data_IF_043878360370
#
_entry.id   IF_043878360370
#
_cell.length_a   1.000
_cell.length_b   1.000
_cell.length_c   1.000
_cell.angle_alpha   90.00
_cell.angle_beta   90.00
_cell.angle_gamma   90.00
#
_symmetry.space_group_name_H-M   'P 1'
#
loop_
_entity.id
_entity.type
_entity.pdbx_description
1 polymer ?
#
# COMPACT_ATOMS: atom_id res chain seq x y z
N UNK A 1 -13.18 -3.86 10.91
CA UNK A 1 -12.67 -4.50 10.08
C UNK A 1 -11.06 -3.90 9.29
N UNK A 2 -10.38 -4.54 9.14
CA UNK A 2 -8.96 -3.97 8.93
C UNK A 2 -8.82 -3.72 7.25
N UNK A 3 -8.31 -2.40 7.05
CA UNK A 3 -8.12 -1.63 5.58
C UNK A 3 -6.61 -1.52 5.54
N UNK A 4 -6.03 -2.12 4.50
CA UNK A 4 -4.49 -1.77 4.25
C UNK A 4 -4.88 -0.78 3.30
N UNK A 5 -3.85 0.38 3.28
CA UNK A 5 -3.66 1.40 2.11
C UNK A 5 -2.23 0.70 1.58
N UNK A 6 -2.10 0.38 0.41
CA UNK A 6 -1.26 0.01 -0.68
C UNK A 6 -0.89 0.60 -1.79
N UNK A 7 0.57 1.40 -1.87
CA UNK A 7 1.16 1.95 -2.79
C UNK A 7 1.38 0.91 -3.73
N UNK A 8 0.75 0.82 -5.43
CA UNK A 8 1.04 0.20 -6.33
C UNK A 8 2.35 1.22 -7.42
N UNK A 9 3.25 0.24 -7.54
CA UNK A 9 4.21 0.75 -8.69
C UNK A 9 4.99 -0.40 -9.38
N UNK A 10 5.96 -0.60 -9.53
CA UNK A 10 6.40 -1.39 -10.44
C UNK A 10 6.55 -2.89 -9.99
N UNK A 11 6.51 -3.09 -8.78
CA UNK A 11 6.05 -4.24 -8.01
C UNK A 11 5.06 -4.79 -7.06
N UNK A 12 4.45 -5.94 -7.44
CA UNK A 12 3.25 -6.10 -6.74
C UNK A 12 3.20 -6.85 -5.45
N UNK A 13 4.48 -7.81 -5.49
CA UNK A 13 4.28 -8.74 -4.26
C UNK A 13 4.31 -8.12 -3.33
N UNK A 14 5.32 -7.02 -2.85
CA UNK A 14 5.67 -6.32 -1.61
C UNK A 14 4.34 -6.27 -1.02
N UNK A 15 3.28 -5.68 -1.77
CA UNK A 15 1.82 -5.14 -1.56
C UNK A 15 0.97 -6.54 -0.90
N UNK A 16 1.60 -7.57 -1.69
CA UNK A 16 0.45 -8.96 -1.19
C UNK A 16 0.89 -9.69 0.03
N UNK A 17 2.40 -9.74 -0.12
CA UNK A 17 2.78 -10.36 1.30
C UNK A 17 2.42 -9.28 2.61
N UNK A 18 2.58 -7.82 3.11
CA UNK A 18 1.92 -6.89 3.31
C UNK A 18 0.50 -7.54 4.05
N UNK A 19 -0.56 -7.68 2.36
CA UNK A 19 -2.02 -8.00 3.23
C UNK A 19 -2.19 -9.28 3.70
N UNK A 20 -1.87 -10.33 3.29
CA UNK A 20 -1.81 -11.45 3.85
C UNK A 20 -1.22 -11.96 5.09
N UNK A 21 0.16 -10.80 5.72
CA UNK A 21 0.59 -10.97 7.16
C UNK A 21 -0.04 -10.47 7.90
N UNK A 22 -0.98 -9.14 7.45
CA UNK A 22 -1.97 -8.44 8.39
C UNK A 22 -3.12 -9.04 8.57
N UNK A 23 -3.50 -9.65 7.64
CA UNK A 23 -5.18 -10.42 7.29
C UNK A 23 -5.92 -9.51 7.50
N UNK A 24 -5.57 -8.28 6.40
CA UNK A 24 -6.57 -6.99 6.27
C UNK A 24 -7.75 -7.92 5.23
N UNK A 25 -8.81 -7.45 5.57
CA UNK A 25 -9.85 -7.63 5.07
C UNK A 25 -10.14 -6.82 3.84
N UNK A 26 -10.03 -5.41 3.68
CA UNK A 26 -10.15 -4.79 2.79
C UNK A 26 -8.59 -4.25 2.40
N UNK A 27 -8.75 -3.50 0.99
CA UNK A 27 -6.96 -3.09 0.07
C UNK A 27 -7.79 -1.71 -0.39
N UNK A 28 -6.94 -0.78 -0.17
CA UNK A 28 -7.49 0.40 -0.58
C UNK A 28 -5.65 1.05 -1.77
N UNK A 29 -5.84 0.41 -2.35
CA UNK A 29 -4.82 0.45 -3.66
C UNK A 29 -4.34 2.02 -3.81
N UNK A 30 -3.61 2.54 -4.08
CA UNK A 30 -3.02 4.10 -4.18
C UNK A 30 -1.82 3.63 -5.42
N UNK A 31 -2.46 4.66 -6.91
CA UNK A 31 -2.07 4.10 -7.67
C UNK A 31 -1.68 5.84 -8.50
N UNK A 32 -0.66 5.55 -9.48
CA UNK A 32 -0.77 6.68 -10.23
C UNK A 32 -1.48 6.34 -11.78
N UNK A 33 -0.89 7.38 -12.39
CA UNK A 33 -1.72 7.24 -14.05
C UNK A 33 -1.09 6.33 -14.99
N UNK A 34 -0.16 5.92 -14.84
CA UNK A 34 0.88 4.43 -15.04
C UNK A 34 0.22 3.58 -14.44
N UNK A 35 0.25 3.55 -13.31
CA UNK A 35 0.25 1.99 -12.21
C UNK A 35 -1.44 2.00 -12.19
N UNK A 36 -2.43 2.38 -12.68
CA UNK A 36 -3.66 1.94 -12.25
C UNK A 36 -3.87 0.70 -13.11
N UNK A 37 -3.41 0.08 -14.27
CA UNK A 37 -3.44 -0.74 -15.05
C UNK A 37 -2.75 -2.25 -14.21
N UNK A 38 -2.16 -1.90 -13.06
CA UNK A 38 -1.60 -2.99 -11.82
C UNK A 38 -2.29 -3.36 -10.96
N UNK A 39 -3.62 -3.17 -10.79
CA UNK A 39 -4.74 -3.15 -9.46
C UNK A 39 -5.31 -4.86 -9.85
N UNK A 40 -5.97 -4.92 -11.02
CA UNK A 40 -6.52 -6.07 -11.69
C UNK A 40 -5.45 -7.37 -11.50
N UNK A 41 -3.88 -6.91 -12.05
CA UNK A 41 -3.13 -7.90 -11.27
C UNK A 41 -2.56 -8.57 -10.25
N UNK A 42 -3.40 -6.97 -9.18
CA UNK A 42 -2.61 -7.28 -8.03
C UNK A 42 -4.03 -7.87 -7.22
N UNK A 43 -5.00 -7.47 -7.82
CA UNK A 43 -6.18 -8.50 -7.04
C UNK A 43 -6.23 -10.16 -7.29
N UNK A 44 -5.69 -10.65 -8.91
CA UNK A 44 -5.30 -11.79 -9.05
C UNK A 44 -4.39 -11.92 -7.96
N UNK A 45 -3.51 -11.70 -7.77
CA UNK A 45 -2.43 -12.00 -7.41
C UNK A 45 -2.97 -12.32 -5.64
N UNK A 46 -3.64 -11.43 -5.61
CA UNK A 46 -4.00 -11.58 -4.08
C UNK A 46 -5.34 -12.71 -4.07
N UNK A 47 -5.73 -13.06 -4.78
CA UNK A 47 -6.81 -14.25 -5.10
C UNK A 47 -6.01 -15.63 -5.16
N UNK A 48 -5.12 -15.39 -5.96
CA UNK A 48 -4.07 -16.70 -6.26
C UNK A 48 -3.34 -17.31 -5.15
N UNK A 49 -3.01 -16.25 -4.13
CA UNK A 49 -2.32 -16.32 -2.76
C UNK A 49 -3.24 -16.60 -1.43
N UNK A 50 -4.46 -16.87 -2.08
CA UNK A 50 -5.88 -17.21 -0.91
C UNK A 50 -5.95 -15.88 -0.14
N UNK A 51 -5.71 -14.71 -0.46
CA UNK A 51 -6.91 -14.09 0.10
C UNK A 51 -8.05 -13.58 0.07
N UNK A 52 -8.73 -13.37 1.04
CA UNK A 52 -10.24 -12.88 0.76
C UNK A 52 -10.57 -11.29 0.86
N UNK A 53 -9.46 -10.48 0.86
CA UNK A 53 -9.21 -8.90 0.79
C UNK A 53 -10.16 -8.72 -0.26
N UNK A 54 -11.52 -7.46 0.19
CA UNK A 54 -12.29 -6.92 -0.82
C UNK A 54 -11.14 -5.78 -1.73
N UNK A 55 -11.17 -5.78 -2.67
CA UNK A 55 -10.31 -4.51 -3.20
C UNK A 55 -11.07 -3.21 -3.47
N UNK A 56 -10.95 -2.41 -3.00
CA UNK A 56 -11.71 -1.27 -3.38
C UNK A 56 -11.32 -0.06 -4.36
N UNK A 57 -12.19 0.42 -4.86
CA UNK A 57 -11.54 1.41 -5.75
C UNK A 57 -10.36 2.08 -5.71
N UNK A 58 -9.58 2.40 -6.40
CA UNK A 58 -8.10 2.94 -6.42
C UNK A 58 -8.04 4.81 -6.67
N UNK A 59 -7.23 5.01 -5.80
CA UNK A 59 -7.06 6.53 -5.46
C UNK A 59 -5.79 6.47 -6.24
N UNK A 60 -6.05 7.74 -7.08
CA UNK A 60 -5.19 8.14 -8.26
C UNK A 60 -4.22 9.37 -7.42
N UNK A 61 -3.04 9.30 -7.46
CA UNK A 61 -1.89 10.64 -7.14
C UNK A 61 -1.23 10.88 -8.03
N UNK A 62 -0.74 12.38 -8.04
CA UNK A 62 0.41 12.72 -9.00
C UNK A 62 1.81 12.02 -8.21
N UNK A 63 2.85 11.14 -8.79
CA UNK A 63 3.65 10.38 -8.06
C UNK A 63 4.87 11.16 -7.94
N UNK A 64 5.19 12.74 -8.19
CA UNK A 64 6.10 13.45 -7.81
C UNK A 64 5.73 14.65 -7.24
N UNK A 65 4.25 14.82 -7.07
CA UNK A 65 3.59 16.07 -5.69
C UNK A 65 3.61 15.38 -4.47
N UNK A 66 4.46 16.08 -3.42
CA UNK A 66 4.07 15.72 -2.48
C UNK A 66 2.52 15.78 -1.84
N UNK A 67 2.69 17.27 -2.27
CA UNK A 67 1.14 17.79 -1.42
C UNK A 67 -0.08 17.30 -2.13
N UNK A 68 -0.13 16.40 -3.34
CA UNK A 68 -1.36 15.91 -3.76
C UNK A 68 -0.98 14.64 -2.99
N UNK A 69 0.07 13.96 -3.41
CA UNK A 69 -0.07 12.44 -2.29
C UNK A 69 -0.19 12.58 -0.53
N UNK A 70 -0.22 13.81 -0.29
CA UNK A 70 -0.27 13.87 1.34
C UNK A 70 -2.16 14.19 1.45
N UNK A 71 -2.73 14.96 0.51
CA UNK A 71 -3.88 15.77 0.54
C UNK A 71 -4.70 14.39 0.04
N UNK A 72 -4.61 13.90 -1.15
CA UNK A 72 -5.34 12.34 -1.50
C UNK A 72 -5.00 11.57 -0.68
N UNK A 73 -4.26 10.91 -0.20
CA UNK A 73 -4.13 9.87 1.09
C UNK A 73 -5.16 10.16 1.91
N UNK A 74 -4.79 11.57 2.66
CA UNK A 74 -5.60 11.96 3.83
C UNK A 74 -6.98 12.01 3.68
N UNK A 75 -7.62 12.10 2.37
CA UNK A 75 -8.63 12.09 2.28
C UNK A 75 -9.99 11.01 2.08
N UNK A 76 -8.94 9.92 1.75
CA UNK A 76 -8.69 8.26 1.03
C UNK A 76 -9.60 7.74 2.40
N UNK A 77 -8.43 8.39 3.54
CA UNK A 77 -8.75 7.42 4.65
C UNK A 77 -9.66 8.32 5.60
N UNK A 78 -10.43 9.63 5.18
CA UNK A 78 -10.98 9.87 6.43
C UNK A 78 -11.99 9.61 6.78
N UNK A 79 -12.76 8.99 5.97
CA UNK A 79 -13.76 7.38 6.19
C UNK A 79 -13.90 6.43 6.83
N UNK A 80 -12.34 6.37 6.75
CA UNK A 80 -12.28 4.58 7.96
C UNK A 80 -12.15 4.86 9.15
N UNK A 81 -12.42 3.70 9.54
CA UNK A 81 -12.14 4.08 11.43
C UNK A 81 -10.74 3.97 11.48
N UNK A 82 -10.44 4.68 12.13
CA UNK A 82 -8.65 4.74 12.38
C UNK A 82 -8.18 3.74 13.21
N UNK A 83 -8.81 3.04 14.19
CA UNK A 83 -8.39 1.79 14.48
C UNK A 83 -8.56 0.51 13.67
N UNK A 84 -8.78 0.87 12.56
CA UNK A 84 -8.86 -0.22 11.44
C UNK A 84 -7.88 0.05 10.16
N UNK A 85 -7.37 1.11 9.95
CA UNK A 85 -6.31 1.52 8.83
C UNK A 85 -5.03 1.11 9.43
N UNK A 86 -4.10 0.61 8.10
CA UNK A 86 -2.59 0.77 8.00
C UNK A 86 -2.20 0.79 6.85
N UNK A 87 -1.03 1.27 6.90
CA UNK A 87 -0.34 1.81 5.78
C UNK A 87 0.73 1.15 5.82
N UNK A 88 0.60 0.47 3.88
CA UNK A 88 2.04 -0.15 3.48
C UNK A 88 2.70 0.77 2.68
N UNK A 89 3.73 0.97 3.07
CA UNK A 89 4.84 2.49 2.67
C UNK A 89 5.75 1.27 1.95
N UNK A 90 5.41 -0.02 0.90
CA UNK A 90 6.72 -0.45 0.27
C UNK A 90 6.67 -0.07 -1.23
N UNK A 91 5.82 -0.14 -1.61
CA UNK A 91 5.60 0.50 -3.05
C UNK A 91 5.32 1.69 -3.50
N UNK A 92 4.88 2.23 -4.65
CA UNK A 92 4.82 3.64 -5.11
C UNK A 92 6.05 4.29 -5.08
N UNK A 93 6.58 5.36 -5.70
CA UNK A 93 7.86 6.24 -6.07
C UNK A 93 8.25 6.53 -4.71
N UNK A 94 9.18 6.85 -4.68
CA UNK A 94 9.75 7.68 -2.93
C UNK A 94 9.21 8.52 -2.65
N UNK A 95 8.83 9.57 -3.63
CA UNK A 95 7.42 10.95 -2.53
C UNK A 95 6.40 9.94 -2.05
N UNK A 96 5.96 9.42 -2.84
CA UNK A 96 4.60 8.70 -2.54
C UNK A 96 4.95 7.86 -1.31
N UNK A 97 6.00 7.23 -0.86
CA UNK A 97 5.91 6.36 -0.05
C UNK A 97 6.68 7.36 1.33
N UNK A 98 7.07 8.17 0.91
CA UNK A 98 7.17 9.17 2.01
C UNK A 98 5.96 10.14 2.85
N UNK A 99 5.07 10.25 1.66
CA UNK A 99 3.67 10.84 2.01
C UNK A 99 3.01 9.79 2.46
N UNK A 100 2.78 8.52 2.38
CA UNK A 100 2.20 7.45 2.93
C UNK A 100 2.92 7.25 4.91
N UNK A 101 4.18 7.23 4.48
CA UNK A 101 4.99 7.10 5.85
C UNK A 101 4.02 8.56 6.69
N UNK A 102 4.79 9.50 6.47
CA UNK A 102 4.34 11.06 7.11
C UNK A 102 2.90 10.41 7.44
N UNK A 103 2.11 10.57 6.83
CA UNK A 103 0.74 10.25 6.96
C UNK A 103 0.41 9.18 7.96
N UNK A 104 0.73 8.42 8.46
CA UNK A 104 0.64 7.38 8.91
C UNK A 104 1.01 7.67 10.53
N UNK A 105 2.08 8.65 10.83
CA UNK A 105 2.54 9.07 11.80
C UNK A 105 1.86 10.22 12.25
N UNK A 106 1.36 11.21 11.32
CA UNK A 106 0.03 11.93 11.75
C UNK A 106 -1.01 11.66 12.40
N UNK A 107 -1.54 10.52 11.31
CA UNK A 107 -2.72 9.94 11.82
C UNK A 107 -2.79 8.49 13.45
N UNK A 108 -1.30 8.48 13.52
CA UNK A 108 -1.03 7.38 14.75
C UNK A 108 -1.70 6.25 14.19
N UNK A 109 -1.20 5.75 13.06
CA UNK A 109 -1.79 4.50 12.50
C UNK A 109 -0.35 3.57 12.25
N UNK A 110 -0.46 2.23 12.24
CA UNK A 110 0.11 1.33 11.83
C UNK A 110 0.85 1.86 10.82
N UNK A 111 1.82 1.23 10.49
CA UNK A 111 2.92 1.16 9.37
C UNK A 111 3.55 0.13 8.61
N UNK A 112 4.02 -0.58 7.50
CA UNK A 112 4.41 -1.48 7.27
C UNK A 112 5.11 -1.24 6.04
N UNK A 113 6.34 -1.58 6.18
CA UNK A 113 7.81 -1.95 5.14
C UNK A 113 8.09 -3.37 5.03
N UNK A 114 7.58 -4.19 3.65
CA UNK A 114 8.14 -5.15 3.20
C UNK A 114 9.62 -5.54 3.36
N UNK A 115 10.41 -5.54 4.10
CA UNK A 115 12.03 -5.45 3.21
C UNK A 115 12.33 -7.11 2.69
N UNK A 116 12.78 -6.76 1.10
CA UNK A 116 13.65 -8.41 0.65
C UNK A 116 14.64 -8.20 1.19
N UNK A 117 14.78 -9.86 1.87
CA UNK A 117 16.33 -9.66 2.18
C UNK A 117 17.12 -9.51 1.46
N UNK A 118 18.54 -8.93 1.62
CA UNK A 118 19.72 -8.83 0.74
C UNK A 118 20.40 -9.91 0.93
N UNK A 119 20.24 -11.18 0.25
CA UNK A 119 21.34 -11.75 0.22
C UNK A 119 22.64 -11.65 -0.62
N UNK A 120 23.46 -12.09 0.53
CA UNK A 120 25.11 -10.84 -0.33
C UNK A 120 25.94 -12.45 0.11
N UNK A 121 26.61 -13.07 -0.86
CA UNK A 121 27.33 -13.82 -1.21
C UNK A 121 26.69 -14.89 -0.66
N UNK A 122 25.75 -15.29 -0.96
CA UNK A 122 24.60 -16.64 -0.62
C UNK A 122 24.20 -16.48 0.94
N UNK A 123 24.37 -15.56 1.74
CA UNK A 123 23.83 -15.67 3.15
C UNK A 123 22.70 -14.66 3.04
N UNK A 124 21.98 -14.84 4.05
CA UNK A 124 20.68 -13.74 4.65
C UNK A 124 21.34 -12.85 5.53
N UNK A 125 21.58 -11.51 5.27
CA UNK A 125 22.24 -10.56 6.62
C UNK A 125 20.86 -10.57 7.24
#
# INVERSE_FOLDING_TARGET
>A
MKTQVCLLSGEVMPNVIGVLQTGAKRVLPVVTAESEHQTDAFGEALSAAGSQALLLEPVRVLPDDLADCMDTLRRAVADLPRGAVEINWTGGTKVMSYAARRLAEELRVPALYVTEPCIKNGYLL
#
